data_IF_859582021369
#
_entry.id   IF_859582021369
#
_cell.length_a   1.000
_cell.length_b   1.000
_cell.length_c   1.000
_cell.angle_alpha   90.00
_cell.angle_beta   90.00
_cell.angle_gamma   90.00
#
_symmetry.space_group_name_H-M   'P 1'
#
loop_
_entity.id
_entity.type
_entity.pdbx_description
1 polymer ?
#
# COMPACT_ATOMS: atom_id res chain seq x y z
N UNK A 1 5.28 4.89 -10.18
CA UNK A 1 4.07 5.41 -11.27
C UNK A 1 2.82 5.62 -10.83
N UNK A 2 2.52 6.33 -9.65
CA UNK A 2 1.10 6.69 -9.48
C UNK A 2 0.65 8.09 -9.68
N UNK A 3 0.01 8.66 -10.75
CA UNK A 3 -0.31 10.07 -11.30
C UNK A 3 0.45 10.27 -12.22
N UNK A 4 0.09 10.49 -13.62
CA UNK A 4 0.33 11.46 -14.48
C UNK A 4 0.10 12.69 -14.31
N UNK A 5 1.17 13.60 -14.70
CA UNK A 5 1.53 14.85 -14.26
C UNK A 5 0.27 15.63 -15.10
N UNK A 6 -1.08 15.13 -15.87
CA UNK A 6 -1.59 15.91 -16.50
C UNK A 6 -2.64 16.40 -15.84
N UNK A 7 -3.05 16.31 -14.32
CA UNK A 7 -4.41 17.33 -13.55
C UNK A 7 -4.11 18.55 -14.15
N UNK A 8 -4.78 19.17 -15.82
CA UNK A 8 -4.68 20.83 -15.91
C UNK A 8 -5.45 20.98 -14.62
N UNK A 9 -5.20 21.66 -13.61
CA UNK A 9 -6.18 22.98 -12.89
C UNK A 9 -7.13 23.31 -13.61
N UNK A 10 -8.49 23.13 -14.09
CA UNK A 10 -9.55 23.54 -14.47
C UNK A 10 -9.58 25.06 -13.71
N UNK A 11 -9.83 25.88 -14.17
CA UNK A 11 -10.57 27.02 -13.19
C UNK A 11 -11.97 26.84 -12.98
N UNK A 12 -11.85 27.13 -11.94
CA UNK A 12 -13.57 26.87 -11.09
C UNK A 12 -14.38 28.17 -10.99
N UNK A 13 -15.62 28.39 -11.50
CA UNK A 13 -16.47 29.58 -11.36
C UNK A 13 -16.89 29.80 -9.84
N UNK A 14 -16.92 30.95 -9.40
CA UNK A 14 -17.87 30.95 -7.62
C UNK A 14 -18.81 30.24 -7.55
N UNK A 15 -19.32 29.62 -8.50
CA UNK A 15 -20.98 29.33 -8.43
C UNK A 15 -20.82 27.28 -8.51
N UNK A 16 -19.40 26.83 -8.66
CA UNK A 16 -19.28 25.45 -9.31
C UNK A 16 -18.94 25.15 -7.41
N UNK A 17 -19.66 23.53 -7.83
CA UNK A 17 -19.98 22.90 -6.72
C UNK A 17 -18.66 22.61 -5.89
N UNK A 18 -17.31 22.60 -6.98
CA UNK A 18 -16.25 22.35 -6.76
C UNK A 18 -15.56 23.49 -5.99
N UNK A 19 -16.49 24.65 -5.20
CA UNK A 19 -15.86 25.83 -5.13
C UNK A 19 -15.81 25.28 -3.03
N UNK A 20 -16.50 24.59 -2.77
CA UNK A 20 -16.25 23.91 -1.22
C UNK A 20 -14.93 22.87 -0.99
N UNK A 21 -14.32 22.65 -2.01
CA UNK A 21 -13.14 21.75 -1.90
C UNK A 21 -11.57 22.79 -1.27
N UNK A 22 -12.22 24.28 -1.59
CA UNK A 22 -11.37 25.27 -1.62
C UNK A 22 -10.60 25.30 -0.61
N UNK A 23 -11.16 25.13 0.47
CA UNK A 23 -10.56 25.20 2.01
C UNK A 23 -9.94 24.20 2.20
N UNK A 24 -9.94 22.98 1.52
CA UNK A 24 -8.90 21.50 1.37
C UNK A 24 -7.62 21.71 1.43
N UNK A 25 -6.62 21.29 1.89
CA UNK A 25 -5.33 21.08 1.48
C UNK A 25 -4.64 19.37 1.62
N UNK A 26 -3.84 19.12 0.63
CA UNK A 26 -3.99 17.77 0.34
C UNK A 26 -2.13 17.72 0.38
N UNK A 27 -1.61 17.97 1.32
CA UNK A 27 -0.09 18.01 1.34
C UNK A 27 0.53 16.60 0.79
N UNK A 28 0.26 15.30 1.03
CA UNK A 28 0.68 14.42 0.78
C UNK A 28 0.58 13.95 -0.37
N UNK A 29 -0.43 14.54 -0.97
CA UNK A 29 -1.50 13.80 -2.88
C UNK A 29 0.33 14.00 -3.40
N UNK A 30 1.24 14.48 -3.71
CA UNK A 30 2.60 14.17 -4.48
C UNK A 30 3.54 13.80 -3.92
N UNK A 31 3.37 12.79 -2.70
CA UNK A 31 4.63 12.40 -1.92
C UNK A 31 4.20 11.55 -2.25
N UNK A 32 5.23 10.27 -2.41
CA UNK A 32 5.79 9.31 -2.22
C UNK A 32 5.57 8.50 -0.72
N UNK A 33 5.52 7.19 -0.20
CA UNK A 33 6.39 6.74 0.86
C UNK A 33 7.36 6.84 1.53
N UNK A 34 8.31 6.25 0.29
CA UNK A 34 9.72 6.91 0.33
C UNK A 34 9.63 8.46 0.52
N UNK A 35 9.36 9.35 -0.12
CA UNK A 35 9.49 10.57 -0.35
C UNK A 35 8.94 11.40 1.62
N UNK A 36 7.88 10.52 1.66
CA UNK A 36 7.73 10.55 3.27
C UNK A 36 8.67 10.22 4.50
N UNK A 37 9.10 9.11 4.09
CA UNK A 37 9.99 8.54 4.77
C UNK A 37 11.40 9.55 5.30
N UNK A 38 11.65 9.82 4.15
CA UNK A 38 12.78 10.69 3.67
C UNK A 38 12.90 12.27 4.52
N UNK A 39 12.29 12.84 4.19
CA UNK A 39 11.05 13.77 5.03
C UNK A 39 11.51 13.63 6.22
N UNK A 40 10.77 12.49 6.92
CA UNK A 40 10.74 12.44 7.94
C UNK A 40 12.24 12.29 8.64
N UNK A 41 12.80 11.54 8.15
CA UNK A 41 14.20 11.32 8.56
C UNK A 41 14.82 12.71 8.63
N UNK A 42 14.68 13.82 7.88
CA UNK A 42 15.25 14.77 7.87
C UNK A 42 14.96 16.12 8.73
N UNK A 43 13.92 15.67 9.53
CA UNK A 43 13.12 16.39 10.36
C UNK A 43 13.17 16.49 11.63
N UNK A 44 13.34 14.58 11.87
CA UNK A 44 13.88 14.20 13.07
C UNK A 44 12.50 13.08 13.75
N UNK A 45 11.49 12.99 12.98
CA UNK A 45 10.42 12.37 13.54
C UNK A 45 9.94 10.87 12.37
N UNK A 46 10.91 10.95 12.21
CA UNK A 46 10.73 9.00 11.71
C UNK A 46 9.96 7.90 12.94
N UNK A 47 10.70 8.52 13.70
CA UNK A 47 10.23 7.56 15.12
C UNK A 47 8.06 7.57 15.34
N UNK A 48 7.70 8.67 14.93
CA UNK A 48 6.52 9.19 15.21
C UNK A 48 5.88 8.33 13.49
N UNK A 49 6.49 8.81 12.65
CA UNK A 49 6.13 7.91 10.84
C UNK A 49 5.92 6.34 11.46
N UNK A 50 7.09 5.86 12.09
CA UNK A 50 6.64 4.34 12.15
C UNK A 50 6.00 3.48 12.80
N UNK A 51 5.15 4.28 14.11
CA UNK A 51 5.03 3.95 14.96
C UNK A 51 3.39 3.88 14.28
N UNK A 52 2.78 4.42 13.14
CA UNK A 52 1.84 4.30 12.13
C UNK A 52 1.47 2.85 11.80
N UNK A 53 -0.35 2.53 11.87
CA UNK A 53 -0.96 2.08 11.61
C UNK A 53 -1.04 1.23 10.09
N UNK A 54 -0.36 0.73 9.65
CA UNK A 54 -1.03 0.46 7.94
C UNK A 54 -1.71 -1.10 7.65
N UNK A 55 -1.76 -1.99 8.64
CA UNK A 55 -2.04 -3.43 8.55
C UNK A 55 -3.42 -3.36 8.20
N UNK A 56 -4.00 -4.20 7.49
CA UNK A 56 -5.24 -3.80 7.67
C UNK A 56 -5.76 -5.73 8.27
N UNK A 57 -5.22 -6.17 8.52
CA UNK A 57 -5.10 -7.61 9.52
C UNK A 57 -4.19 -7.99 10.41
N UNK A 58 -3.91 -7.43 11.27
CA UNK A 58 -2.31 -7.70 12.53
C UNK A 58 -2.29 -9.11 13.16
N UNK A 59 -1.12 -9.38 12.94
CA UNK A 59 -0.98 -10.60 13.95
C UNK A 59 -0.11 -10.52 15.09
N UNK A 60 -1.44 -10.50 15.93
CA UNK A 60 -0.67 -9.84 18.06
C UNK A 60 0.28 -8.14 17.48
N UNK A 61 -0.89 -7.60 17.26
CA UNK A 61 -0.08 -5.97 16.95
C UNK A 61 0.76 -5.96 16.19
N UNK A 62 1.27 -6.97 15.32
CA UNK A 62 1.85 -6.81 14.56
C UNK A 62 1.83 -6.94 12.84
N UNK A 63 2.22 -6.00 11.72
CA UNK A 63 1.90 -6.12 10.29
C UNK A 63 2.40 -7.78 9.94
N UNK A 64 1.16 -8.16 9.26
CA UNK A 64 1.07 -9.71 8.83
C UNK A 64 1.55 -10.17 8.07
N UNK A 65 2.21 -9.57 6.99
CA UNK A 65 2.83 -9.35 5.76
C UNK A 65 2.64 -9.78 4.11
N UNK A 66 0.61 -10.29 4.59
CA UNK A 66 0.33 -11.00 3.61
C UNK A 66 -0.85 -10.03 2.67
N UNK A 67 -1.74 -8.73 3.96
CA UNK A 67 -2.56 -8.05 2.97
C UNK A 67 -1.91 -6.88 2.18
N UNK A 68 -2.82 -6.66 1.42
CA UNK A 68 -2.49 -5.49 0.43
C UNK A 68 -1.41 -4.74 0.85
N UNK A 69 -1.72 -3.87 2.01
CA UNK A 69 -0.88 -2.69 2.17
C UNK A 69 0.78 -3.19 2.95
N UNK A 70 0.87 -4.26 3.76
CA UNK A 70 1.96 -5.05 3.75
C UNK A 70 2.92 -5.52 2.16
N UNK A 71 1.95 -6.17 1.29
CA UNK A 71 2.67 -6.34 -0.05
C UNK A 71 3.05 -4.94 -0.85
N UNK A 72 2.50 -3.27 -0.84
CA UNK A 72 3.21 -2.32 -1.31
C UNK A 72 4.19 -2.14 -0.38
N UNK A 73 4.31 -2.30 1.15
CA UNK A 73 5.18 -1.62 1.74
C UNK A 73 6.58 -2.69 1.31
N UNK A 74 6.36 -3.85 1.24
CA UNK A 74 7.61 -5.04 0.76
C UNK A 74 7.60 -4.23 -0.45
N UNK A 75 7.22 -4.18 -1.76
CA UNK A 75 7.19 -3.79 -2.76
C UNK A 75 7.97 -2.38 -3.37
N UNK A 76 7.86 -1.51 -2.12
CA UNK A 76 8.23 -0.02 -2.30
C UNK A 76 9.07 0.33 -1.48
N UNK A 77 9.81 -0.86 -1.09
CA UNK A 77 11.42 -0.78 -0.23
C UNK A 77 10.98 -0.81 1.65
N UNK A 78 9.92 -0.39 2.04
CA UNK A 78 9.59 -0.38 3.38
C UNK A 78 9.39 -1.69 4.05
N UNK A 79 10.04 -2.59 3.75
CA UNK A 79 10.03 -4.18 4.07
C UNK A 79 10.28 -4.20 5.85
N UNK A 80 11.31 -3.50 6.04
CA UNK A 80 11.74 -3.35 7.54
C UNK A 80 10.56 -3.30 8.93
N UNK A 81 9.56 -1.83 8.28
CA UNK A 81 8.71 -2.44 8.74
C UNK A 81 7.48 -3.61 9.18
N UNK A 82 8.28 -4.47 8.33
CA UNK A 82 7.18 -6.01 8.63
C UNK A 82 8.31 -6.75 9.48
N UNK A 83 7.98 -7.68 10.42
CA UNK A 83 8.51 -8.50 11.43
C UNK A 83 8.67 -9.78 10.23
N UNK A 84 10.40 -10.19 10.48
CA UNK A 84 11.24 -11.36 9.86
C UNK A 84 9.99 -12.33 9.57
N UNK A 85 9.52 -12.88 10.80
CA UNK A 85 8.14 -14.15 11.08
C UNK A 85 7.61 -13.86 10.02
N UNK A 86 6.42 -12.61 9.66
CA UNK A 86 5.80 -12.36 8.83
C UNK A 86 5.80 -12.31 7.25
N UNK A 87 7.42 -11.65 7.02
CA UNK A 87 8.18 -12.12 5.62
C UNK A 87 8.17 -13.67 5.24
N UNK A 88 8.66 -14.51 6.42
CA UNK A 88 8.46 -15.38 6.09
C UNK A 88 7.06 -16.56 5.83
N UNK A 89 6.59 -16.03 6.22
CA UNK A 89 4.98 -16.53 6.41
C UNK A 89 4.40 -16.18 5.19
N UNK A 90 4.66 -15.05 4.69
CA UNK A 90 4.28 -14.22 2.97
C UNK A 90 4.95 -15.10 2.35
N UNK A 91 5.84 -15.72 2.13
CA UNK A 91 7.03 -16.52 1.22
C UNK A 91 5.59 -17.79 0.98
N UNK A 92 5.47 -18.62 2.11
CA UNK A 92 4.83 -19.61 2.78
C UNK A 92 3.55 -19.70 1.76
N UNK A 93 2.39 -18.44 1.82
CA UNK A 93 1.36 -18.12 1.30
C UNK A 93 1.49 -18.08 0.31
N UNK A 94 2.17 -17.09 -0.36
CA UNK A 94 2.59 -17.17 -2.21
C UNK A 94 2.85 -18.91 -2.31
N UNK A 95 3.66 -19.37 -1.96
CA UNK A 95 4.06 -20.55 -2.36
C UNK A 95 2.73 -21.41 -2.59
N UNK A 96 1.74 -21.72 -1.43
CA UNK A 96 0.52 -22.84 -0.95
C UNK A 96 -0.33 -21.38 -1.83
N UNK A 97 -0.74 -20.54 -2.13
CA UNK A 97 -1.52 -19.66 -2.90
C UNK A 97 -1.49 -20.42 -4.97
N UNK A 98 -0.59 -20.19 -4.92
CA UNK A 98 -0.06 -19.83 -6.17
C UNK A 98 -0.23 -22.42 -6.81
N UNK A 99 -0.26 -23.32 -5.82
CA UNK A 99 -0.30 -24.50 -5.69
C UNK A 99 -2.05 -24.59 -5.79
N UNK A 100 -2.60 -23.89 -5.06
CA UNK A 100 -4.38 -23.77 -4.96
C UNK A 100 -4.82 -23.68 -6.25
N UNK A 101 -4.13 -22.42 -6.63
CA UNK A 101 -4.58 -21.83 -7.84
C UNK A 101 -4.62 -23.15 -9.11
N UNK A 102 -3.46 -23.77 -9.33
CA UNK A 102 -2.61 -24.63 -9.93
C UNK A 102 -3.84 -25.50 -10.08
N UNK A 103 -4.05 -26.51 -8.79
CA UNK A 103 -4.95 -27.41 -8.70
C UNK A 103 -6.49 -26.68 -8.90
N UNK A 104 -6.73 -25.84 -8.84
CA UNK A 104 -8.10 -25.82 -8.93
C UNK A 104 -8.31 -25.61 -10.38
N UNK A 105 -7.40 -24.76 -11.66
CA UNK A 105 -7.07 -24.56 -12.88
C UNK A 105 -7.20 -26.37 -13.80
N UNK A 106 -6.51 -27.35 -12.93
CA UNK A 106 -6.16 -28.23 -13.80
C UNK A 106 -7.32 -29.30 -13.36
N UNK A 107 -8.25 -28.98 -11.65
CA UNK A 107 -9.51 -29.71 -11.59
C UNK A 107 -10.64 -29.27 -12.92
N UNK A 108 -10.04 -27.84 -13.05
CA UNK A 108 -11.46 -27.48 -14.14
C UNK A 108 -11.27 -28.11 -16.04
N UNK A 109 -9.80 -28.39 -16.09
CA UNK A 109 -9.65 -28.91 -17.44
C UNK A 109 -10.42 -30.16 -17.03
N UNK A 110 -9.85 -31.17 -15.97
CA UNK A 110 -10.40 -32.08 -16.41
C UNK A 110 -11.51 -32.38 -16.04
N UNK A 111 -12.45 -32.14 -15.61
CA UNK A 111 -13.96 -31.52 -15.49
C UNK A 111 -14.39 -31.30 -16.85
N UNK A 112 -13.60 -31.13 -18.18
CA UNK A 112 -13.82 -30.37 -19.38
C UNK A 112 -13.63 -31.47 -20.28
N UNK A 113 -12.93 -32.61 -20.26
CA UNK A 113 -12.47 -33.86 -21.02
C UNK A 113 -13.69 -35.02 -20.72
#
# INVERSE_FOLDING_TARGET
PYMNDNLKLKQFDENDDVSIFSFFRFPLLKLSKNDMKRIAVENGFLDILEKTWFCHKPWHGRPCGTCVPCNIAIKEGLSYRIPKISRFRRKIWIIIRHFVKIKEKVGQLLRRS
#
